data_IF_178752477409
#
_entry.id   IF_178752477409
#
_cell.length_a   1.000
_cell.length_b   1.000
_cell.length_c   1.000
_cell.angle_alpha   90.00
_cell.angle_beta   90.00
_cell.angle_gamma   90.00
#
_symmetry.space_group_name_H-M   'P 1'
#
loop_
_entity.id
_entity.type
_entity.pdbx_description
1 polymer ?
#
# COMPACT_ATOMS: atom_id res chain seq x y z
N UNK A 1 15.09 -2.16 14.32
CA UNK A 1 13.58 -2.81 14.24
C UNK A 1 13.16 -1.91 13.13
N UNK A 2 12.80 -2.58 11.88
CA UNK A 2 11.71 -1.82 10.85
C UNK A 2 10.55 -2.78 11.23
N UNK A 3 9.52 -2.01 11.90
CA UNK A 3 8.51 -2.37 12.23
C UNK A 3 7.78 -2.92 10.46
N UNK A 4 7.14 -4.09 10.88
CA UNK A 4 6.51 -4.66 9.43
C UNK A 4 5.82 -3.96 9.00
N UNK A 5 5.84 -3.33 7.45
CA UNK A 5 4.57 -2.62 6.63
C UNK A 5 3.42 -3.65 7.11
N UNK A 6 3.00 -3.14 7.70
CA UNK A 6 1.01 -3.56 7.45
C UNK A 6 -0.03 -3.17 6.23
N UNK A 7 -0.82 -3.24 6.27
CA UNK A 7 -1.90 -3.66 5.22
C UNK A 7 -2.28 -2.04 5.47
N UNK A 8 -2.94 -1.60 6.80
CA UNK A 8 -3.07 -0.15 7.30
C UNK A 8 -2.18 1.03 7.00
N UNK A 9 -1.34 0.41 7.42
CA UNK A 9 -0.01 1.48 6.78
C UNK A 9 0.16 2.26 5.36
N UNK A 10 -0.08 0.65 4.40
CA UNK A 10 -0.44 1.19 2.82
C UNK A 10 -1.37 1.47 2.60
N UNK A 11 -2.94 1.91 2.92
CA UNK A 11 -3.83 2.27 3.07
C UNK A 11 -3.62 3.92 3.36
N UNK A 12 -2.94 4.36 4.56
CA UNK A 12 -2.69 5.59 4.51
C UNK A 12 -1.85 5.92 4.08
N UNK A 13 -0.61 5.27 3.79
CA UNK A 13 -0.06 5.82 2.60
C UNK A 13 -0.65 6.54 1.39
N UNK A 14 -1.37 5.56 0.57
CA UNK A 14 -2.30 5.97 -0.34
C UNK A 14 -3.32 6.73 -0.55
N UNK A 15 -3.63 7.46 0.86
CA UNK A 15 -4.22 8.93 1.49
C UNK A 15 -3.62 9.53 1.26
N UNK A 16 -2.56 9.61 2.22
CA UNK A 16 -1.58 10.98 1.78
C UNK A 16 -1.31 11.20 0.41
N UNK A 17 -0.86 10.00 -0.31
CA UNK A 17 -0.43 10.50 -1.62
C UNK A 17 -1.06 11.08 -2.15
N UNK A 18 -2.33 10.37 -2.34
CA UNK A 18 -3.84 11.16 -2.76
C UNK A 18 -4.03 12.56 -2.28
N UNK A 19 -3.79 13.07 -1.48
CA UNK A 19 -3.99 14.26 -1.09
C UNK A 19 -2.65 15.16 -1.53
N UNK A 20 -2.07 14.48 -1.51
CA UNK A 20 -0.39 14.94 -2.22
C UNK A 20 -0.59 15.00 -3.60
N UNK A 21 -1.26 14.66 -4.45
CA UNK A 21 -1.72 14.31 -5.85
C UNK A 21 -3.06 15.26 -6.10
N UNK A 22 -3.51 15.55 -5.33
CA UNK A 22 -4.70 16.07 -5.68
C UNK A 22 -5.46 15.09 -6.29
N UNK A 23 -6.00 13.88 -6.00
CA UNK A 23 -6.54 12.66 -6.10
C UNK A 23 -7.73 12.09 -5.46
N UNK A 24 -8.61 11.44 -5.83
CA UNK A 24 -9.18 10.89 -5.10
C UNK A 24 -8.83 9.87 -3.90
N UNK A 25 -9.19 10.67 -2.77
CA UNK A 25 -8.78 9.67 -1.40
C UNK A 25 -9.05 8.13 -1.40
N UNK A 26 -10.38 8.32 -1.71
CA UNK A 26 -11.52 6.70 -1.59
C UNK A 26 -10.71 6.03 -2.99
N UNK A 27 -10.49 6.43 -4.24
CA UNK A 27 -9.81 5.89 -5.38
C UNK A 27 -8.49 5.43 -4.82
N UNK A 28 -7.91 5.96 -4.49
CA UNK A 28 -6.21 5.52 -3.94
C UNK A 28 -6.52 4.41 -3.22
N UNK A 29 -7.11 4.53 -2.25
CA UNK A 29 -7.87 4.02 -1.11
C UNK A 29 -8.01 2.17 -1.63
N UNK A 30 -8.87 2.45 -2.48
CA UNK A 30 -9.83 1.39 -3.29
C UNK A 30 -8.55 0.35 -4.12
N UNK A 31 -7.25 1.21 -4.82
CA UNK A 31 -6.92 0.75 -5.32
C UNK A 31 -5.57 -0.11 -4.73
N UNK A 32 -5.41 0.57 -3.31
CA UNK A 32 -4.03 -0.13 -2.85
C UNK A 32 -4.84 -1.63 -2.25
N UNK A 33 -5.95 -0.97 -2.14
CA UNK A 33 -6.40 -2.31 -1.52
C UNK A 33 -6.88 -3.85 -2.34
N UNK A 34 -7.36 -3.16 -3.63
CA UNK A 34 -7.50 -4.28 -4.60
C UNK A 34 -6.05 -4.68 -4.87
N UNK A 35 -4.96 -4.05 -4.92
CA UNK A 35 -3.66 -4.53 -5.52
C UNK A 35 -3.47 -5.37 -3.86
N UNK A 36 -3.54 -4.68 -2.73
CA UNK A 36 -3.24 -6.15 -1.18
C UNK A 36 -4.03 -7.49 -1.71
N UNK A 37 -4.94 -7.45 -2.00
CA UNK A 37 -5.75 -8.59 -2.20
C UNK A 37 -5.29 -9.40 -3.75
N UNK A 38 -4.92 -8.74 -4.58
CA UNK A 38 -4.40 -9.34 -5.74
C UNK A 38 -2.89 -10.20 -4.94
N UNK A 39 -1.88 -8.99 -4.35
CA UNK A 39 -1.25 -9.59 -4.00
C UNK A 39 -0.67 -10.95 -2.99
N UNK A 40 -2.23 -10.72 -2.21
CA UNK A 40 -1.97 -11.67 -1.19
C UNK A 40 -2.51 -13.43 -1.91
N UNK A 41 -3.26 -13.12 -2.53
CA UNK A 41 -3.66 -14.04 -3.49
C UNK A 41 -2.85 -14.69 -4.26
N UNK A 42 -1.61 -14.24 -4.53
CA UNK A 42 -0.63 -14.41 -6.04
C UNK A 42 0.33 -14.92 -4.87
N UNK A 43 1.34 -14.23 -3.77
CA UNK A 43 2.05 -14.36 -2.85
C UNK A 43 2.04 -15.17 -2.03
N UNK A 44 3.01 -15.71 -1.35
CA UNK A 44 3.30 -16.21 0.25
C UNK A 44 3.64 -14.95 1.24
N UNK A 45 3.37 -15.51 2.50
CA UNK A 45 3.23 -14.57 3.78
C UNK A 45 4.86 -13.73 4.03
N UNK A 46 5.96 -14.40 3.17
CA UNK A 46 7.11 -13.73 2.99
C UNK A 46 7.15 -12.62 2.32
N UNK A 47 6.71 -13.15 0.80
CA UNK A 47 7.24 -12.16 -0.40
C UNK A 47 5.78 -11.35 -0.11
N UNK A 48 4.71 -11.44 0.06
CA UNK A 48 3.78 -10.27 0.77
C UNK A 48 4.15 -9.09 1.74
N UNK A 49 4.50 -9.64 2.65
CA UNK A 49 5.04 -8.51 3.63
C UNK A 49 6.28 -7.61 2.71
N UNK A 50 6.79 -8.38 1.79
CA UNK A 50 8.18 -7.80 0.64
C UNK A 50 7.44 -7.06 0.00
N UNK A 51 6.34 -7.35 -0.62
CA UNK A 51 5.71 -6.39 -1.92
C UNK A 51 4.73 -5.00 -1.17
N UNK A 52 4.15 -5.17 0.23
CA UNK A 52 3.70 -4.33 1.22
C UNK A 52 4.56 -3.23 1.26
N UNK A 53 6.21 -3.46 2.15
CA UNK A 53 6.75 -2.55 1.76
C UNK A 53 7.43 -2.01 1.09
N UNK A 54 7.57 -2.17 -0.65
CA UNK A 54 7.28 -1.55 -1.88
C UNK A 54 6.44 -0.91 -2.21
N UNK A 55 5.39 -0.96 -2.13
CA UNK A 55 3.97 -1.01 -2.25
C UNK A 55 3.79 0.60 -1.27
N UNK A 56 3.76 0.77 -0.04
CA UNK A 56 4.29 1.54 1.21
C UNK A 56 5.45 2.84 0.67
N UNK A 57 6.47 1.88 0.08
CA UNK A 57 7.36 3.42 -0.05
C UNK A 57 7.23 3.69 -1.55
N UNK A 58 6.02 3.09 -2.54
CA UNK A 58 6.07 3.81 -3.63
C UNK A 58 5.00 4.86 -3.34
N UNK A 59 3.52 4.44 -2.48
CA UNK A 59 3.28 5.51 -1.86
C UNK A 59 3.73 6.84 -0.99
N UNK A 60 4.75 6.78 -0.26
CA UNK A 60 5.43 7.69 0.44
C UNK A 60 6.79 8.98 -0.29
N UNK A 61 7.27 7.77 -1.32
CA UNK A 61 7.96 8.50 -2.12
C UNK A 61 7.60 9.16 -3.48
N UNK A 62 6.75 8.75 -4.43
CA UNK A 62 5.99 9.15 -5.16
C UNK A 62 5.67 10.43 -5.54
#
# INVERSE_FOLDING_TARGET
MISPVTEGLVVQAAREWAARKNKSDAAAVANAEETMVALKAKLDAEEYGHALEKLYREYNES
#
